data_IF_773557616904
#
_entry.id   IF_773557616904
#
_cell.length_a   1.000
_cell.length_b   1.000
_cell.length_c   1.000
_cell.angle_alpha   90.00
_cell.angle_beta   90.00
_cell.angle_gamma   90.00
#
_symmetry.space_group_name_H-M   'P 1'
#
loop_
_entity.id
_entity.type
_entity.pdbx_description
1 polymer ?
#
# COMPACT_ATOMS: atom_id res chain seq x y z
N UNK A 1 12.70 -17.05 -11.69
CA UNK A 1 11.96 -16.45 -10.37
C UNK A 1 12.16 -14.67 -10.37
N UNK A 2 14.01 -14.90 -10.76
CA UNK A 2 14.51 -13.47 -10.75
C UNK A 2 14.04 -12.29 -12.00
N UNK A 3 13.50 -12.86 -13.12
CA UNK A 3 13.25 -12.26 -14.08
C UNK A 3 12.20 -11.09 -14.12
N UNK A 4 11.06 -11.78 -13.34
CA UNK A 4 9.42 -11.63 -13.20
C UNK A 4 10.07 -10.45 -12.13
N UNK A 5 9.82 -10.93 -10.93
CA UNK A 5 10.50 -9.62 -9.62
C UNK A 5 11.98 -8.28 -10.10
N UNK A 6 12.44 -8.86 -11.20
CA UNK A 6 13.41 -7.57 -11.69
C UNK A 6 12.61 -6.74 -12.92
N UNK A 7 11.86 -7.09 -13.52
CA UNK A 7 11.00 -6.60 -14.13
C UNK A 7 9.60 -5.78 -13.72
N UNK A 8 9.54 -6.67 -12.66
CA UNK A 8 8.31 -5.17 -11.30
C UNK A 8 8.95 -4.42 -11.20
N UNK A 9 10.25 -4.41 -10.59
CA UNK A 9 11.35 -3.73 -9.48
C UNK A 9 11.56 -2.20 -10.52
N UNK A 10 11.75 -2.81 -11.55
CA UNK A 10 11.62 -1.57 -13.22
C UNK A 10 10.71 -0.87 -13.11
N UNK A 11 9.63 -1.60 -13.25
CA UNK A 11 8.47 -0.83 -13.31
C UNK A 11 7.46 0.12 -12.38
N UNK A 12 7.86 -0.46 -10.76
CA UNK A 12 7.92 0.43 -9.42
C UNK A 12 8.93 1.71 -9.65
N UNK A 13 10.26 1.26 -10.23
CA UNK A 13 10.89 2.41 -10.27
C UNK A 13 10.66 3.45 -11.44
N UNK A 14 10.67 3.10 -12.56
CA UNK A 14 9.60 3.94 -13.61
C UNK A 14 8.61 4.61 -12.84
N UNK A 15 7.42 4.07 -12.18
CA UNK A 15 6.34 4.98 -11.75
C UNK A 15 6.73 5.79 -10.91
N UNK A 16 7.69 5.64 -10.12
CA UNK A 16 7.84 6.58 -8.82
C UNK A 16 8.99 7.37 -9.31
N UNK A 17 9.41 7.54 -10.18
CA UNK A 17 10.75 8.83 -11.10
C UNK A 17 10.39 9.62 -12.07
N UNK A 18 9.39 8.46 -12.49
CA UNK A 18 8.86 9.36 -14.15
C UNK A 18 7.48 9.30 -14.19
N UNK A 19 6.56 8.59 -13.79
CA UNK A 19 5.29 8.34 -14.12
C UNK A 19 4.28 9.73 -13.28
N UNK A 20 5.10 9.04 -11.61
CA UNK A 20 3.74 9.65 -10.44
C UNK A 20 4.38 11.35 -10.97
N UNK A 21 3.24 12.10 -10.64
CA UNK A 21 3.77 13.50 -10.25
C UNK A 21 4.01 14.20 -9.18
N UNK A 22 3.84 13.85 -8.38
CA UNK A 22 5.14 14.07 -6.64
C UNK A 22 5.81 12.71 -6.67
N UNK A 23 7.31 13.37 -6.77
CA UNK A 23 8.58 12.78 -6.76
C UNK A 23 9.01 12.73 -5.57
N UNK A 24 8.54 13.22 -4.79
CA UNK A 24 8.76 13.47 -3.54
C UNK A 24 8.91 11.98 -2.71
N UNK A 25 9.99 11.54 -2.01
CA UNK A 25 9.84 10.46 -1.44
C UNK A 25 8.98 10.01 -0.14
N UNK A 26 9.10 11.24 0.36
CA UNK A 26 8.10 11.14 1.28
C UNK A 26 6.71 11.10 0.92
N UNK A 27 6.33 11.52 0.22
CA UNK A 27 4.79 11.18 -0.08
C UNK A 27 4.61 9.72 -1.06
N UNK A 28 5.74 8.66 -1.04
CA UNK A 28 5.56 7.38 -1.83
C UNK A 28 4.84 6.62 0.09
N UNK A 29 3.79 5.33 -0.88
CA UNK A 29 3.76 4.62 0.15
C UNK A 29 3.60 3.46 -1.03
N UNK A 30 4.06 1.95 -0.44
CA UNK A 30 4.24 0.83 -1.42
C UNK A 30 3.85 -0.62 -0.09
N UNK A 31 2.97 -1.37 -1.29
CA UNK A 31 3.07 -2.55 -0.70
C UNK A 31 3.49 -3.98 -1.05
N UNK A 32 3.47 -5.00 -0.70
CA UNK A 32 4.08 -6.07 -1.03
C UNK A 32 3.90 -7.68 0.03
N UNK A 33 3.68 -8.99 -0.52
CA UNK A 33 3.92 -9.77 0.78
C UNK A 33 5.04 -9.72 0.91
N UNK A 34 4.98 -9.76 2.53
CA UNK A 34 6.62 -9.70 3.71
C UNK A 34 7.36 -10.25 3.04
N UNK A 35 7.42 -11.53 2.23
CA UNK A 35 8.45 -12.53 1.91
C UNK A 35 8.90 -12.04 0.24
N UNK A 36 8.14 -11.51 -0.03
CA UNK A 36 9.09 -11.06 -1.45
C UNK A 36 9.54 -9.03 -1.07
N UNK A 37 9.12 -8.52 -0.20
CA UNK A 37 9.73 -7.22 0.21
C UNK A 37 11.79 -7.65 0.28
N UNK A 38 12.24 -8.17 0.30
CA UNK A 38 13.36 -8.29 0.40
C UNK A 38 13.71 -8.21 -1.45
N UNK A 39 13.25 -8.67 -2.39
CA UNK A 39 13.84 -8.34 -3.41
C UNK A 39 13.65 -6.63 -4.12
N UNK A 40 12.88 -6.31 -3.35
CA UNK A 40 12.78 -4.45 -3.89
C UNK A 40 13.86 -3.49 -2.97
N UNK A 41 14.29 -4.28 -2.41
CA UNK A 41 15.87 -3.41 -1.53
C UNK A 41 16.53 -2.50 -2.72
N UNK A 42 16.76 -1.61 -2.12
CA UNK A 42 17.32 -0.28 -2.65
C UNK A 42 16.49 0.24 -4.26
N UNK A 43 15.32 -0.12 -4.52
CA UNK A 43 14.46 0.03 -5.19
C UNK A 43 14.10 1.92 -5.06
N UNK A 44 13.78 2.67 -5.55
CA UNK A 44 13.44 3.85 -5.63
C UNK A 44 12.17 4.24 -4.86
N UNK A 45 11.17 3.39 -4.39
CA UNK A 45 10.31 3.25 -3.63
C UNK A 45 10.44 3.42 -2.29
N UNK A 46 11.77 3.00 -1.84
CA UNK A 46 12.14 3.64 -0.55
C UNK A 46 12.18 2.10 0.57
N UNK A 47 12.51 1.77 1.82
CA UNK A 47 12.19 0.65 2.62
C UNK A 47 11.28 1.50 3.63
N UNK A 48 11.35 2.73 4.05
CA UNK A 48 10.76 3.62 4.77
C UNK A 48 9.19 3.59 4.45
N UNK A 49 9.19 3.81 3.05
CA UNK A 49 7.78 4.04 2.93
C UNK A 49 7.05 2.65 2.27
N UNK A 50 7.62 1.54 2.90
CA UNK A 50 6.39 0.11 2.72
C UNK A 50 5.74 -0.07 3.87
N UNK A 51 4.37 0.19 3.63
CA UNK A 51 3.39 -0.14 4.36
C UNK A 51 2.44 -1.62 4.33
N UNK A 52 2.87 -2.71 5.49
CA UNK A 52 2.19 -4.29 5.14
C UNK A 52 0.47 -3.98 4.99
N UNK A 53 -0.24 -4.54 4.52
CA UNK A 53 -1.38 -5.12 4.21
C UNK A 53 -2.13 -5.20 6.10
N UNK A 54 -1.36 -6.00 7.19
CA UNK A 54 -2.06 -5.96 8.21
C UNK A 54 -1.24 -5.43 9.02
N UNK A 55 -0.69 -4.09 8.79
CA UNK A 55 -0.87 -2.76 9.76
C UNK A 55 -1.81 -2.76 9.72
N UNK A 56 -2.04 -2.37 11.86
CA UNK A 56 -3.68 -1.34 12.49
C UNK A 56 -3.24 -0.40 11.89
N UNK A 57 -4.84 0.40 12.05
CA UNK A 57 -5.23 1.14 11.67
C UNK A 57 -4.30 2.38 12.51
N UNK A 58 -3.98 3.35 11.97
CA UNK A 58 -2.84 4.50 11.87
C UNK A 58 -2.89 5.91 10.71
N UNK A 59 -3.02 6.78 11.70
CA UNK A 59 -2.77 7.64 10.76
C UNK A 59 -1.76 8.31 10.13
N UNK A 60 -0.84 7.83 10.50
CA UNK A 60 0.62 8.22 10.27
C UNK A 60 1.18 9.00 8.74
N UNK A 61 0.59 7.73 7.81
CA UNK A 61 0.16 8.11 6.71
C UNK A 61 -0.41 8.45 5.75
N UNK A 62 -1.55 9.21 6.35
CA UNK A 62 -2.18 10.31 5.99
C UNK A 62 -1.57 11.17 4.79
N UNK A 63 -0.54 12.07 4.75
CA UNK A 63 0.24 12.37 4.45
C UNK A 63 0.40 11.92 2.40
N UNK A 64 0.41 10.56 2.90
CA UNK A 64 1.16 10.04 1.75
C UNK A 64 0.21 9.96 0.41
N UNK A 65 0.76 10.60 -1.35
CA UNK A 65 -0.42 10.63 -2.22
C UNK A 65 0.23 9.87 -3.27
N UNK A 66 1.30 8.78 -3.55
CA UNK A 66 1.49 8.17 -4.67
C UNK A 66 1.82 6.68 -4.09
N UNK A 67 0.96 6.03 -4.54
CA UNK A 67 0.88 4.67 -3.69
C UNK A 67 1.12 3.51 -4.79
N UNK A 68 1.49 2.43 -4.66
CA UNK A 68 2.37 1.35 -5.00
C UNK A 68 1.30 0.15 -4.40
N UNK A 69 0.70 -0.62 -5.06
CA UNK A 69 0.05 -1.75 -4.95
C UNK A 69 0.32 -3.19 -5.28
N UNK A 70 1.73 -3.97 -4.94
CA UNK A 70 2.44 -4.83 -5.60
C UNK A 70 1.48 -6.74 -5.50
N UNK A 71 0.56 -6.28 -4.79
CA UNK A 71 -0.05 -7.31 -4.78
C UNK A 71 -1.56 -8.22 -5.55
N UNK A 72 -1.31 -9.38 -5.75
CA UNK A 72 -2.65 -9.74 -6.64
C UNK A 72 -3.26 -10.84 -4.76
N UNK A 73 -4.21 -10.20 -4.64
CA UNK A 73 -4.80 -10.78 -3.26
C UNK A 73 -5.51 -11.82 -3.73
N UNK A 74 -5.52 -13.40 -3.00
CA UNK A 74 -6.51 -14.72 -3.25
C UNK A 74 -6.62 -14.96 -1.82
N UNK A 75 -7.42 -15.52 -1.90
CA UNK A 75 -7.73 -16.94 -0.54
C UNK A 75 -7.25 -17.60 -0.34
N UNK A 76 -6.51 -18.40 1.17
CA UNK A 76 -5.93 -19.43 1.09
C UNK A 76 -6.72 -20.37 0.37
N UNK A 77 -6.49 -21.36 -0.24
CA UNK A 77 -7.14 -22.91 -1.54
C UNK A 77 -7.56 -23.31 -0.22
N UNK A 78 -6.48 -23.42 0.73
CA UNK A 78 -7.71 -24.57 1.99
C UNK A 78 -8.74 -24.21 1.92
N UNK A 79 -8.94 -22.91 2.29
CA UNK A 79 -9.94 -22.21 3.25
C UNK A 79 -11.30 -22.24 2.36
N UNK A 80 -10.98 -21.98 0.44
CA UNK A 80 -12.03 -22.30 -0.36
C UNK A 80 -12.48 -23.29 -0.79
N UNK A 81 -11.53 -24.83 -0.34
CA UNK A 81 -11.60 -26.28 -0.65
C UNK A 81 -12.75 -26.52 0.62
N UNK A 82 -12.45 -26.11 1.93
CA UNK A 82 -13.76 -26.39 2.78
C UNK A 82 -14.47 -25.77 2.85
N UNK A 83 -14.86 -24.57 2.26
CA UNK A 83 -16.32 -23.89 1.72
C UNK A 83 -16.67 -24.62 0.73
N UNK A 84 -16.06 -24.41 -0.30
CA UNK A 84 -17.06 -25.50 -1.13
C UNK A 84 -16.95 -26.58 -1.07
N UNK A 85 -16.63 -27.74 -0.60
CA UNK A 85 -16.87 -29.05 -0.03
C UNK A 85 -18.57 -28.59 1.05
N UNK A 86 -18.59 -27.15 1.80
CA UNK A 86 -19.90 -27.49 2.08
C UNK A 86 -21.08 -26.68 1.21
N UNK A 87 -21.32 -26.59 -0.49
CA UNK A 87 -21.73 -25.63 -1.08
C UNK A 87 -21.69 -24.23 -0.79
N UNK A 88 -20.82 -23.62 -0.07
CA UNK A 88 -20.63 -22.38 0.61
C UNK A 88 -19.71 -21.73 -0.74
N UNK A 89 -20.77 -20.69 -1.29
CA UNK A 89 -19.42 -19.84 -2.08
C UNK A 89 -18.68 -18.43 -1.41
N UNK A 90 -17.58 -18.73 -2.02
CA UNK A 90 -16.65 -17.94 -0.96
C UNK A 90 -16.42 -16.51 -2.14
N UNK A 91 -16.67 -15.35 -1.43
CA UNK A 91 -16.62 -13.90 -2.30
C UNK A 91 -15.11 -13.51 -2.47
N UNK A 92 -14.17 -13.93 -3.31
CA UNK A 92 -12.88 -13.94 -3.56
C UNK A 92 -12.29 -12.54 -3.95
N UNK A 93 -13.34 -11.83 -4.88
CA UNK A 93 -12.73 -10.65 -5.05
C UNK A 93 -13.59 -9.46 -4.05
N UNK A 94 -14.62 -9.87 -3.58
CA UNK A 94 -14.74 -8.55 -2.01
C UNK A 94 -13.60 -8.75 -1.12
N UNK A 95 -13.10 -9.63 -0.66
CA UNK A 95 -11.94 -10.14 0.12
C UNK A 95 -10.50 -9.41 -0.63
N UNK A 96 -10.45 -9.29 -1.89
CA UNK A 96 -9.27 -8.98 -2.56
C UNK A 96 -9.29 -7.52 -2.50
N UNK A 97 -10.61 -7.34 -2.51
CA UNK A 97 -11.08 -5.64 -2.76
C UNK A 97 -10.70 -4.73 -1.47
N UNK A 98 -11.22 -5.51 -0.63
CA UNK A 98 -11.89 -5.39 0.93
C UNK A 98 -10.35 -4.69 1.26
N UNK A 99 -9.21 -5.89 1.48
CA UNK A 99 -7.43 -5.66 1.43
C UNK A 99 -6.94 -4.53 1.29
N UNK A 100 -7.15 -4.16 -0.23
CA UNK A 100 -6.55 -3.35 -0.76
C UNK A 100 -7.46 -1.85 -0.86
N UNK A 101 -8.67 -1.62 -0.64
CA UNK A 101 -9.35 -0.63 -0.10
C UNK A 101 -8.61 -0.03 1.62
N UNK A 102 -8.25 -1.15 2.63
CA UNK A 102 -8.28 -0.80 3.77
C UNK A 102 -6.94 -0.25 3.55
N UNK A 103 -6.18 -0.52 2.73
CA UNK A 103 -4.59 -0.58 2.64
C UNK A 103 -4.51 1.36 2.28
N UNK A 104 -4.97 1.45 1.01
CA UNK A 104 -5.33 2.41 0.30
C UNK A 104 -5.89 3.83 1.50
N UNK A 105 -6.86 3.67 2.30
CA UNK A 105 -7.50 4.35 3.28
C UNK A 105 -6.50 4.81 4.32
N UNK A 106 -5.47 4.29 4.33
CA UNK A 106 -4.28 4.84 5.24
C UNK A 106 -3.44 6.11 4.76
N UNK A 107 -3.77 6.37 3.38
CA UNK A 107 -3.18 7.30 3.09
C UNK A 107 -3.75 8.50 3.08
N UNK A 108 -3.45 9.64 2.22
CA UNK A 108 -4.07 10.79 1.82
C UNK A 108 -5.62 10.77 1.59
N UNK A 109 -6.23 9.46 0.93
CA UNK A 109 -7.30 9.11 0.69
C UNK A 109 -8.84 9.29 1.51
N UNK A 110 -8.13 9.23 2.46
CA UNK A 110 -8.95 9.40 3.98
C UNK A 110 -9.35 10.69 4.72
N UNK A 111 -8.24 11.76 3.92
CA UNK A 111 -7.64 13.69 4.04
C UNK A 111 -9.16 13.79 3.33
N UNK A 112 -10.53 14.46 4.21
CA UNK A 112 -11.65 14.94 3.64
C UNK A 112 -11.30 16.16 3.56
N UNK A 113 -10.78 16.79 4.93
CA UNK A 113 -10.27 18.04 5.25
C UNK A 113 -9.03 18.07 5.37
N UNK A 114 -8.23 19.49 5.66
CA UNK A 114 -7.10 20.00 6.23
C UNK A 114 -7.05 19.59 7.89
N UNK A 115 -6.31 18.92 8.18
CA UNK A 115 -5.99 18.37 9.41
C UNK A 115 -4.78 18.53 9.89
N UNK A 116 -4.25 18.35 11.32
CA UNK A 116 -3.17 17.29 12.12
C UNK A 116 -2.80 16.01 12.24
N UNK A 117 -1.75 15.87 11.66
CA UNK A 117 -1.91 14.37 11.81
C UNK A 117 -0.35 14.15 12.51
N UNK A 118 -0.15 13.18 12.97
CA UNK A 118 1.31 12.61 13.68
C UNK A 118 2.08 12.10 12.78
N UNK A 119 3.14 12.34 12.22
CA UNK A 119 3.63 11.71 11.24
C UNK A 119 5.09 11.05 11.33
N UNK A 120 5.48 9.28 11.48
CA UNK A 120 6.28 8.51 11.75
C UNK A 120 7.82 9.57 11.52
N UNK A 121 8.73 9.29 12.22
CA UNK A 121 10.03 10.12 11.59
C UNK A 121 11.02 8.87 12.01
N UNK A 122 10.96 8.49 13.36
CA UNK A 122 12.34 7.37 13.47
C UNK A 122 12.03 6.63 14.71
N UNK A 123 12.47 5.08 14.90
CA UNK A 123 13.11 4.81 16.51
C UNK A 123 14.07 5.32 17.06
N UNK A 124 13.45 5.56 18.14
CA UNK A 124 14.42 6.18 19.48
C UNK A 124 14.89 5.24 20.30
N UNK A 125 15.52 5.11 20.92
CA UNK A 125 15.99 3.70 21.87
C UNK A 125 15.90 4.74 23.39
N UNK A 126 15.19 4.58 24.34
CA UNK A 126 15.32 5.17 25.51
C UNK A 126 16.29 4.41 26.66
N UNK A 127 16.66 5.40 27.22
CA UNK A 127 17.75 4.56 28.34
C UNK A 127 17.60 3.21 28.98
N UNK A 128 16.08 2.82 28.96
CA UNK A 128 15.60 1.60 29.61
C UNK A 128 15.46 0.51 28.86
N UNK A 129 16.55 0.90 27.16
CA UNK A 129 16.06 0.06 26.00
C UNK A 129 14.98 -0.10 25.47
N UNK A 130 13.67 0.34 25.71
CA UNK A 130 12.59 0.77 24.24
C UNK A 130 12.72 0.97 24.00
N UNK A 131 12.00 1.20 22.29
CA UNK A 131 12.16 1.39 21.08
C UNK A 131 10.57 2.56 21.11
N UNK A 132 11.14 3.42 21.35
CA UNK A 132 9.57 4.56 21.20
C UNK A 132 9.51 5.10 19.72
N UNK A 133 8.25 5.44 19.48
CA UNK A 133 8.15 6.09 18.06
C UNK A 133 8.47 7.49 17.73
N UNK A 134 9.04 8.13 17.78
CA UNK A 134 9.46 9.88 17.40
C UNK A 134 8.19 10.02 16.39
N UNK A 135 7.57 10.79 16.44
CA UNK A 135 6.23 11.29 15.34
C UNK A 135 6.73 13.39 15.65
N UNK A 136 6.39 13.32 14.27
CA UNK A 136 5.91 14.99 14.06
C UNK A 136 5.02 15.54 13.56
N UNK A 137 4.16 16.37 14.15
CA UNK A 137 3.32 16.77 13.83
C UNK A 137 3.05 17.42 12.51
N UNK A 138 2.39 17.92 11.58
CA UNK A 138 2.21 18.19 10.02
C UNK A 138 0.50 18.35 9.85
N UNK A 139 0.51 18.91 9.25
CA UNK A 139 -0.69 19.69 8.57
C UNK A 139 -0.47 19.11 6.91
N UNK A 140 -2.12 18.32 6.82
CA UNK A 140 -2.24 18.02 5.71
C UNK A 140 -3.17 18.28 5.23
N UNK A 141 -4.04 18.51 3.70
CA UNK A 141 -4.75 18.52 3.03
C UNK A 141 -5.16 17.45 1.89
N UNK A 142 -6.36 17.55 1.69
CA UNK A 142 -7.35 16.79 0.83
C UNK A 142 -6.20 16.70 -0.81
N UNK A 143 -5.62 15.87 -1.10
CA UNK A 143 -4.62 15.95 -2.24
C UNK A 143 -5.18 14.70 -3.41
N UNK A 144 -4.68 14.94 -4.52
CA UNK A 144 -4.96 13.58 -5.38
C UNK A 144 -3.98 12.54 -5.45
N UNK A 145 -4.69 11.16 -5.58
CA UNK A 145 -3.97 10.25 -4.84
C UNK A 145 -3.55 9.18 -6.14
N UNK A 146 -2.43 8.86 -6.57
CA UNK A 146 -2.11 8.30 -7.84
C UNK A 146 -1.63 7.09 -6.98
N UNK A 147 -2.07 5.46 -8.06
CA UNK A 147 -2.19 4.72 -7.25
C UNK A 147 -1.41 3.49 -8.41
N UNK A 148 0.24 2.83 -8.41
CA UNK A 148 0.19 1.71 -9.18
C UNK A 148 -0.48 0.53 -8.79
N UNK A 149 -0.78 -0.61 -9.86
CA UNK A 149 -1.31 -1.59 -9.57
C UNK A 149 -1.10 -2.68 -10.61
N UNK A 150 -0.18 -2.84 -10.39
CA UNK A 150 0.63 -4.17 -11.99
C UNK A 150 -0.21 -5.36 -12.06
N UNK A 151 -1.33 -5.40 -10.93
CA UNK A 151 -2.20 -6.51 -11.19
C UNK A 151 -3.54 -6.38 -12.19
N UNK A 152 -3.47 -6.86 -13.60
CA UNK A 152 -4.82 -6.38 -14.13
C UNK A 152 -6.06 -6.91 -13.42
N UNK A 153 -6.45 -7.79 -12.90
CA UNK A 153 -7.51 -8.07 -11.48
C UNK A 153 -7.76 -7.18 -10.77
N UNK A 154 -6.31 -6.93 -10.61
CA UNK A 154 -6.58 -6.18 -8.81
C UNK A 154 -7.25 -4.87 -9.81
N UNK A 155 -6.68 -4.25 -10.42
CA UNK A 155 -7.17 -2.94 -11.41
C UNK A 155 -8.49 -3.02 -11.64
N UNK A 156 -8.79 -4.53 -12.36
CA UNK A 156 -10.34 -4.50 -12.78
C UNK A 156 -11.45 -4.43 -11.85
N UNK A 157 -10.80 -5.16 -10.26
CA UNK A 157 -11.60 -4.54 -8.89
C UNK A 157 -12.46 -4.00 -9.06
N UNK A 158 -11.20 -3.19 -8.50
CA UNK A 158 -10.76 -1.50 -7.97
C UNK A 158 -11.85 -0.69 -8.43
N UNK A 159 -11.77 -0.70 -10.57
CA UNK A 159 -12.62 -0.08 -11.28
C UNK A 159 -13.85 -0.75 -11.12
N UNK A 160 -14.44 -1.80 -10.63
CA UNK A 160 -15.92 -2.17 -11.00
C UNK A 160 -16.50 -1.68 -9.68
N UNK A 161 -16.04 -1.10 -8.63
CA UNK A 161 -16.20 -0.51 -7.34
C UNK A 161 -15.75 1.18 -7.71
N UNK A 162 -14.99 1.69 -7.90
CA UNK A 162 -15.20 3.05 -7.96
C UNK A 162 -14.73 3.57 -9.47
N UNK A 163 -15.28 4.64 -9.72
CA UNK A 163 -14.91 5.57 -10.83
C UNK A 163 -13.54 6.38 -10.61
N UNK A 164 -12.71 5.14 -11.55
CA UNK A 164 -11.15 6.26 -11.72
C UNK A 164 -11.04 7.05 -13.56
N UNK A 165 -10.12 8.21 -13.50
CA UNK A 165 -9.66 8.25 -14.74
C UNK A 165 -8.81 7.25 -14.61
N UNK A 166 -8.79 6.89 -15.78
CA UNK A 166 -7.65 6.03 -16.58
C UNK A 166 -6.67 6.47 -17.25
N UNK A 167 -5.30 7.34 -17.02
CA UNK A 167 -4.71 7.88 -17.73
C UNK A 167 -3.69 6.68 -18.20
#
# INVERSE_FOLDING_TARGET
SNIITNSLRKSLDNFFNNQAHDKRSSKRMWTTFKNFRKYFRGSRAGERNFLSIGTRATNMYGHKTVLAYLINRFHNPDILQFFSARDIRVPVDEYALSDIIQWMFRSNLRIEREQEIDVFREWKIEDNGDKVAVTERIKVEPETVEIYIPSYRMRKILKDYFWFDER
#
